data_IF_560199964144
#
_entry.id   IF_560199964144
#
_cell.length_a   1.000
_cell.length_b   1.000
_cell.length_c   1.000
_cell.angle_alpha   90.00
_cell.angle_beta   90.00
_cell.angle_gamma   90.00
#
_symmetry.space_group_name_H-M   'P 1'
#
loop_
_entity.id
_entity.type
_entity.pdbx_description
1 polymer ?
#
# COMPACT_ATOMS: atom_id res chain seq x y z
N UNK A 1 4.52 4.59 -20.35
CA UNK A 1 4.80 4.84 -19.23
C UNK A 1 5.49 3.78 -18.23
N UNK A 2 4.94 2.89 -18.09
CA UNK A 2 4.77 1.58 -16.78
C UNK A 2 6.35 0.86 -17.21
N UNK A 3 6.74 1.12 -18.26
CA UNK A 3 7.99 0.15 -18.84
C UNK A 3 9.31 1.39 -18.31
N UNK A 4 8.92 2.87 -18.62
CA UNK A 4 9.95 3.48 -18.37
C UNK A 4 10.23 4.01 -16.89
N UNK A 5 9.18 3.72 -15.82
CA UNK A 5 9.27 3.62 -14.12
C UNK A 5 9.87 2.23 -14.02
N UNK A 6 9.69 0.67 -14.79
CA UNK A 6 10.33 -0.27 -14.52
C UNK A 6 11.83 -0.08 -14.48
N UNK A 7 12.54 0.63 -15.44
CA UNK A 7 13.65 0.74 -16.04
C UNK A 7 14.29 1.72 -14.68
N UNK A 8 13.57 2.65 -14.18
CA UNK A 8 13.96 4.06 -13.45
C UNK A 8 14.10 3.47 -12.06
N UNK A 9 13.14 2.08 -11.85
CA UNK A 9 13.14 1.95 -10.50
C UNK A 9 14.26 0.25 -10.38
N UNK A 10 15.20 -0.25 -11.56
CA UNK A 10 15.96 -0.95 -11.43
C UNK A 10 17.13 -0.28 -11.29
N UNK A 11 17.43 1.00 -11.52
CA UNK A 11 18.17 2.10 -10.88
C UNK A 11 18.52 3.02 -9.88
N UNK A 12 17.91 2.23 -9.01
CA UNK A 12 17.71 2.86 -7.09
C UNK A 12 19.17 2.32 -6.39
N UNK A 13 19.84 3.41 -5.70
CA UNK A 13 20.94 3.33 -5.25
C UNK A 13 20.57 2.26 -3.97
N UNK A 14 21.25 1.16 -3.10
CA UNK A 14 21.07 0.86 -2.59
C UNK A 14 21.34 1.30 -0.97
N UNK A 15 20.04 0.77 -0.29
CA UNK A 15 20.12 1.41 1.01
C UNK A 15 21.43 1.49 2.08
N UNK A 16 21.15 2.26 3.10
CA UNK A 16 22.27 1.94 4.33
C UNK A 16 22.27 0.47 4.52
N UNK A 17 23.39 0.10 5.09
CA UNK A 17 23.34 -1.38 5.47
C UNK A 17 22.50 -1.32 7.20
N UNK A 18 22.35 -0.52 7.87
CA UNK A 18 20.95 0.05 8.85
C UNK A 18 19.58 -0.39 8.70
N UNK A 19 19.07 0.24 7.59
CA UNK A 19 17.55 0.25 6.81
C UNK A 19 17.83 -1.42 6.23
N UNK A 20 18.74 -2.08 6.16
CA UNK A 20 18.93 -3.16 5.53
C UNK A 20 18.75 -4.02 6.85
N UNK A 21 19.47 -3.96 7.88
CA UNK A 21 19.30 -4.68 9.10
C UNK A 21 17.64 -4.28 9.89
N UNK A 22 17.25 -3.38 9.78
CA UNK A 22 16.26 -2.97 10.37
C UNK A 22 14.90 -4.12 9.63
N UNK A 23 14.90 -3.85 8.25
CA UNK A 23 14.00 -4.87 7.23
C UNK A 23 13.94 -5.45 7.63
N UNK A 24 15.03 -6.79 7.68
CA UNK A 24 15.46 -8.01 8.26
C UNK A 24 15.29 -8.17 9.63
N UNK A 25 14.92 -7.63 10.54
CA UNK A 25 14.22 -7.79 12.02
C UNK A 25 12.75 -7.98 11.47
N UNK A 26 12.26 -6.65 10.70
CA UNK A 26 11.05 -6.71 10.70
C UNK A 26 10.18 -7.60 10.02
N UNK A 27 10.78 -8.35 9.00
CA UNK A 27 10.16 -9.48 7.97
C UNK A 27 10.14 -10.69 9.21
N UNK A 28 11.52 -10.83 10.15
CA UNK A 28 11.40 -11.81 10.94
C UNK A 28 9.92 -11.42 11.84
N UNK A 29 9.62 -10.32 12.42
CA UNK A 29 8.39 -9.96 13.62
C UNK A 29 7.19 -10.17 12.40
N UNK A 30 7.34 -9.64 11.33
CA UNK A 30 5.84 -10.28 10.00
C UNK A 30 5.92 -11.72 9.75
N UNK A 31 6.68 -12.51 10.42
CA UNK A 31 6.91 -14.06 9.58
C UNK A 31 6.87 -13.91 8.32
N UNK A 32 7.27 -13.51 7.63
CA UNK A 32 7.71 -13.33 6.25
C UNK A 32 9.01 -13.57 5.91
N UNK A 33 9.21 -14.04 4.75
CA UNK A 33 10.67 -14.17 3.94
C UNK A 33 11.44 -12.99 3.36
N UNK A 34 12.32 -13.19 4.08
CA UNK A 34 13.74 -11.70 4.00
C UNK A 34 13.74 -11.67 2.06
N UNK A 35 12.79 -11.86 1.28
CA UNK A 35 13.41 -12.02 -0.19
C UNK A 35 12.83 -10.09 -0.77
N UNK A 36 12.89 -9.68 -0.41
CA UNK A 36 12.14 -7.96 -0.29
C UNK A 36 13.42 -6.96 -0.93
N UNK A 37 14.05 -6.60 -1.72
CA UNK A 37 15.07 -5.40 -2.16
C UNK A 37 14.59 -4.21 -1.47
N UNK A 38 15.43 -3.17 -0.67
CA UNK A 38 14.99 -1.54 -0.53
C UNK A 38 15.96 -1.34 -1.06
N UNK A 39 15.75 -0.03 -1.95
CA UNK A 39 16.48 0.97 -3.04
C UNK A 39 16.07 2.13 -2.67
N UNK A 40 16.51 3.05 -2.21
CA UNK A 40 16.20 4.66 -3.19
C UNK A 40 16.31 5.60 -4.06
N UNK A 41 15.45 6.54 -4.40
CA UNK A 41 15.64 6.77 -6.06
C UNK A 41 15.11 8.09 -5.47
N UNK A 42 15.61 9.24 -6.23
CA UNK A 42 15.22 10.55 -6.37
C UNK A 42 13.82 11.43 -6.85
N UNK A 43 13.66 10.41 -7.85
CA UNK A 43 12.27 10.88 -8.71
C UNK A 43 11.31 10.80 -7.64
N UNK A 44 11.74 9.76 -6.80
CA UNK A 44 10.06 9.09 -5.62
C UNK A 44 10.25 9.89 -4.55
N UNK A 45 9.20 10.75 -4.28
CA UNK A 45 8.29 11.30 -3.11
C UNK A 45 8.32 10.89 -2.52
N UNK A 46 7.88 9.64 -2.22
CA UNK A 46 6.80 8.78 -1.17
C UNK A 46 7.14 7.45 -0.93
N UNK A 47 7.58 6.84 -0.01
CA UNK A 47 7.92 5.08 0.46
C UNK A 47 6.76 4.47 -0.39
N UNK A 48 7.30 3.41 -0.98
CA UNK A 48 6.39 2.20 -1.79
C UNK A 48 6.64 1.48 -2.04
N UNK A 49 5.65 0.02 -1.73
CA UNK A 49 6.09 -1.33 -2.06
C UNK A 49 5.79 -1.06 -3.71
N UNK A 50 6.74 -1.96 -4.15
CA UNK A 50 6.62 -2.24 -5.78
C UNK A 50 7.20 -3.72 -6.25
N UNK A 51 6.61 -3.76 -7.26
CA UNK A 51 6.84 -5.46 -7.87
C UNK A 51 5.76 -6.46 -6.95
N UNK A 52 5.17 -7.18 -8.14
CA UNK A 52 4.66 -8.36 -7.59
C UNK A 52 5.39 -9.71 -7.19
N UNK A 53 6.39 -10.11 -8.62
CA UNK A 53 7.40 -11.06 -8.84
C UNK A 53 8.46 -10.60 -8.04
N UNK A 54 9.53 -9.86 -8.27
CA UNK A 54 10.20 -9.20 -7.79
C UNK A 54 9.92 -7.96 -7.07
N UNK A 55 10.01 -8.07 -5.63
CA UNK A 55 9.37 -7.72 -4.83
C UNK A 55 10.35 -6.58 -3.98
N UNK A 56 10.01 -4.98 -4.18
CA UNK A 56 10.67 -3.88 -3.70
C UNK A 56 10.11 -3.08 -2.84
N UNK A 57 11.09 -2.70 -2.09
CA UNK A 57 10.25 -1.45 -1.75
C UNK A 57 10.83 -0.19 -1.53
N UNK A 58 10.69 1.00 -2.46
CA UNK A 58 11.47 1.89 -2.96
C UNK A 58 11.31 3.29 -2.40
N UNK A 59 12.14 3.84 -1.46
CA UNK A 59 12.43 4.96 -1.02
C UNK A 59 12.79 6.25 -1.69
N UNK A 60 12.16 7.15 -1.02
CA UNK A 60 12.75 8.59 -1.06
C UNK A 60 14.00 8.52 -1.03
N UNK A 61 15.26 9.63 -1.65
CA UNK A 61 16.69 9.69 -1.17
C UNK A 61 16.20 11.15 0.12
N UNK A 62 15.80 11.15 0.97
CA UNK A 62 15.64 11.47 1.97
C UNK A 62 16.33 10.71 3.14
N UNK A 63 16.68 11.52 4.53
CA UNK A 63 17.26 11.04 5.60
C UNK A 63 15.79 10.94 6.39
N UNK A 64 15.33 9.44 6.91
CA UNK A 64 14.79 9.17 7.73
C UNK A 64 14.91 9.06 9.06
N UNK A 65 13.65 9.50 10.07
CA UNK A 65 14.45 9.56 11.50
C UNK A 65 14.27 7.64 12.44
N UNK A 66 14.65 7.20 13.32
CA UNK A 66 14.72 6.16 13.22
C UNK A 66 13.12 5.36 13.99
N UNK A 67 12.43 5.96 14.42
CA UNK A 67 10.88 5.50 14.44
C UNK A 67 9.89 5.71 12.69
N UNK A 68 10.13 6.97 12.30
CA UNK A 68 9.94 7.07 11.17
C UNK A 68 10.10 6.34 10.16
N UNK A 69 11.76 5.38 9.84
CA UNK A 69 11.81 4.57 9.02
C UNK A 69 11.02 3.17 9.81
N UNK A 70 11.06 2.89 10.68
CA UNK A 70 9.94 1.69 11.59
C UNK A 70 9.23 1.65 11.15
N UNK A 71 7.80 2.44 11.10
CA UNK A 71 6.89 3.33 10.59
C UNK A 71 6.09 2.64 8.90
N UNK A 72 7.55 3.31 8.68
CA UNK A 72 7.25 3.50 7.18
C UNK A 72 7.67 1.60 6.66
N UNK A 73 8.56 1.00 7.03
CA UNK A 73 9.05 -0.32 6.58
C UNK A 73 8.02 -1.13 7.02
N UNK A 74 7.40 -1.11 8.33
CA UNK A 74 5.78 -2.12 9.02
C UNK A 74 5.14 -2.00 7.63
N UNK A 75 4.61 -0.62 7.36
CA UNK A 75 3.47 -0.20 6.72
C UNK A 75 3.33 -1.15 5.10
N UNK A 76 5.04 -0.68 4.40
CA UNK A 76 5.30 -1.29 3.42
C UNK A 76 5.70 -2.61 3.11
N UNK A 77 6.13 -3.47 4.02
CA UNK A 77 6.62 -4.34 4.39
C UNK A 77 4.51 -5.65 4.07
N UNK A 78 3.80 -5.01 5.32
CA UNK A 78 2.34 -5.10 5.46
C UNK A 78 1.80 -5.67 3.65
N UNK A 79 2.31 -4.80 3.34
CA UNK A 79 1.53 -4.49 2.05
C UNK A 79 1.76 -5.61 1.06
N UNK A 80 3.64 -5.84 1.03
CA UNK A 80 3.93 -7.24 0.30
C UNK A 80 3.97 -8.53 0.96
N UNK A 81 3.18 -8.55 2.38
CA UNK A 81 2.57 -9.53 2.86
C UNK A 81 1.41 -9.68 2.57
N UNK A 82 0.71 -9.01 2.15
CA UNK A 82 -0.43 -9.11 2.14
C UNK A 82 -0.66 -9.36 0.27
N UNK A 83 -0.03 -9.49 -0.32
CA UNK A 83 0.04 -9.46 -1.54
C UNK A 83 -0.88 -7.91 -2.39
N UNK A 84 -0.80 -6.99 -1.96
CA UNK A 84 -1.17 -6.19 -2.08
C UNK A 84 -1.43 -5.75 -3.80
N UNK A 85 -0.37 -5.30 -4.19
CA UNK A 85 -0.15 -5.36 -5.63
C UNK A 85 -0.61 -6.37 -6.77
N UNK A 86 -0.67 -7.50 -5.98
CA UNK A 86 -1.55 -8.57 -7.09
C UNK A 86 -2.80 -8.40 -7.22
N UNK A 87 -3.39 -8.11 -5.93
CA UNK A 87 -5.22 -7.78 -5.73
C UNK A 87 -5.00 -6.75 -6.45
N UNK A 88 -4.59 -5.19 -5.97
CA UNK A 88 -4.49 -4.68 -7.24
C UNK A 88 -4.41 -4.59 -8.72
N UNK A 89 -3.45 -5.47 -9.02
CA UNK A 89 -3.71 -6.18 -10.25
C UNK A 89 -4.58 -6.82 -11.17
N UNK A 90 -5.29 -7.53 -9.90
CA UNK A 90 -6.24 -8.61 -10.30
C UNK A 90 -7.30 -7.22 -10.43
N UNK A 91 -8.09 -6.57 -9.48
CA UNK A 91 -9.06 -5.44 -9.73
C UNK A 91 -8.64 -4.75 -10.80
N UNK A 92 -7.75 -4.43 -11.41
CA UNK A 92 -7.72 -3.24 -12.57
C UNK A 92 -7.88 -4.46 -13.83
N UNK A 93 -8.16 -5.85 -13.75
CA UNK A 93 -8.14 -6.44 -14.73
C UNK A 93 -10.10 -6.84 -14.99
N UNK A 94 -10.17 -6.76 -13.82
CA UNK A 94 -12.15 -6.65 -13.18
C UNK A 94 -12.49 -5.79 -13.95
N UNK A 95 -11.98 -4.24 -13.87
CA UNK A 95 -11.90 -2.51 -14.23
C UNK A 95 -12.16 -2.68 -15.74
N UNK A 96 -10.74 -3.52 -16.46
CA UNK A 96 -10.91 -3.13 -17.81
C UNK A 96 -12.47 -4.28 -18.71
N UNK A 97 -12.39 -5.37 -17.75
CA UNK A 97 -13.81 -6.17 -18.26
C UNK A 97 -14.98 -5.26 -18.12
N UNK A 98 -14.89 -4.63 -16.77
CA UNK A 98 -16.19 -4.49 -16.76
C UNK A 98 -16.54 -2.78 -16.68
N UNK A 99 -15.88 -2.11 -17.64
CA UNK A 99 -15.40 -0.44 -17.74
C UNK A 99 -16.64 -0.16 -17.43
N UNK A 100 -17.57 -0.47 -18.30
CA UNK A 100 -18.57 0.16 -18.73
C UNK A 100 -19.98 0.39 -17.44
N UNK A 101 -19.80 -0.47 -16.56
CA UNK A 101 -20.47 -0.58 -14.93
C UNK A 101 -20.12 1.02 -14.29
N UNK A 102 -21.30 1.57 -13.75
CA UNK A 102 -21.04 2.75 -13.67
C UNK A 102 -20.36 3.05 -11.73
N UNK A 103 -20.95 1.27 -11.03
CA UNK A 103 -20.69 1.62 -9.80
C UNK A 103 -18.75 0.93 -9.93
N UNK A 104 -18.02 0.57 -10.61
CA UNK A 104 -16.78 -0.20 -11.03
C UNK A 104 -15.79 0.85 -10.27
N UNK A 105 -16.02 2.09 -10.41
CA UNK A 105 -15.07 2.99 -10.12
C UNK A 105 -14.66 2.88 -8.43
N UNK A 106 -16.08 3.07 -8.20
CA UNK A 106 -16.53 3.25 -6.42
C UNK A 106 -16.05 2.26 -5.80
N UNK A 107 -16.57 1.49 -6.53
CA UNK A 107 -15.76 -0.01 -5.88
C UNK A 107 -14.36 -0.32 -5.93
N UNK A 108 -13.40 -0.41 -6.80
CA UNK A 108 -12.40 -0.01 -6.80
C UNK A 108 -11.60 1.03 -5.68
N UNK A 109 -12.29 2.02 -5.88
CA UNK A 109 -11.56 2.95 -4.75
C UNK A 109 -12.11 2.53 -3.11
N UNK A 110 -13.14 1.96 -3.06
CA UNK A 110 -13.53 1.31 -1.79
C UNK A 110 -12.34 0.44 -1.56
N UNK A 111 -12.36 -0.86 -2.42
CA UNK A 111 -11.23 -1.56 -2.02
C UNK A 111 -9.54 -1.07 -1.52
N UNK A 112 -9.32 -0.21 -2.61
CA UNK A 112 -8.25 0.27 -1.91
C UNK A 112 -8.28 0.73 -0.85
N UNK A 113 -9.16 1.93 -0.54
CA UNK A 113 -9.17 2.73 0.97
C UNK A 113 -9.21 1.54 2.08
N UNK A 114 -9.95 0.53 1.97
CA UNK A 114 -10.15 -0.65 2.95
C UNK A 114 -8.54 -1.47 2.97
N UNK A 115 -8.12 -1.70 1.89
CA UNK A 115 -6.70 -2.19 2.03
C UNK A 115 -5.97 -1.26 2.72
N UNK A 116 -5.35 -0.16 2.75
CA UNK A 116 -4.80 0.89 3.57
C UNK A 116 -5.26 0.92 4.77
N UNK A 117 -6.54 1.25 5.35
CA UNK A 117 -6.99 1.03 6.48
C UNK A 117 -6.70 -0.47 7.02
N UNK A 118 -6.80 -1.34 6.28
CA UNK A 118 -6.07 -3.17 6.91
C UNK A 118 -4.06 -2.72 7.25
N UNK A 119 -3.84 -2.62 6.06
CA UNK A 119 -2.14 -2.26 6.57
C UNK A 119 -2.26 -1.31 7.72
N UNK A 120 -2.89 -0.08 7.88
CA UNK A 120 -2.20 0.81 8.78
C UNK A 120 -3.10 -0.05 10.12
N UNK A 121 -3.93 -0.86 10.40
CA UNK A 121 -4.35 -1.66 11.41
C UNK A 121 -3.24 -2.39 11.96
N UNK A 122 -2.88 -3.71 10.66
CA UNK A 122 -1.70 -4.62 10.88
C UNK A 122 -0.34 -3.64 11.30
N UNK A 123 -0.10 -2.60 10.96
CA UNK A 123 1.29 -1.78 11.31
C UNK A 123 1.08 -1.70 12.83
N UNK A 124 -0.33 -0.45 12.91
CA UNK A 124 -0.17 -0.44 14.70
C UNK A 124 -0.26 -1.68 15.76
N UNK A 125 -0.37 -2.56 15.38
CA UNK A 125 0.07 -3.64 16.47
C UNK A 125 1.70 -3.72 17.04
N UNK A 126 2.14 -3.26 15.46
CA UNK A 126 4.21 -3.34 15.99
C UNK A 126 4.65 -1.70 16.14
N UNK A 127 3.80 -1.08 16.67
CA UNK A 127 4.40 0.63 16.97
C UNK A 127 3.55 -0.01 17.94
N UNK A 128 4.47 1.00 19.20
CA UNK A 128 4.15 1.64 20.53
C UNK A 128 2.83 2.58 21.00
N UNK A 129 3.00 3.80 19.66
CA UNK A 129 2.59 4.90 19.67
C UNK A 129 1.65 5.34 18.13
N UNK A 130 0.26 5.00 18.47
CA UNK A 130 -0.35 5.40 17.77
C UNK A 130 -0.63 7.02 17.06
N UNK A 131 -0.44 7.38 18.15
CA UNK A 131 0.07 8.55 17.73
C UNK A 131 1.00 9.33 16.80
N UNK A 132 2.24 8.69 16.69
CA UNK A 132 3.50 8.77 16.39
C UNK A 132 2.97 8.27 14.57
N UNK A 133 2.25 6.86 15.06
CA UNK A 133 1.88 6.16 13.78
C UNK A 133 1.21 7.10 12.60
N UNK A 134 0.49 7.76 12.73
CA UNK A 134 -0.76 8.70 12.31
C UNK A 134 0.28 10.36 11.79
N UNK A 135 0.73 10.61 12.69
CA UNK A 135 1.89 11.78 12.12
C UNK A 135 2.76 11.53 11.18
N UNK A 136 3.21 10.14 11.14
CA UNK A 136 4.16 10.18 10.04
C UNK A 136 3.39 9.95 8.64
N UNK A 137 2.27 8.98 8.66
CA UNK A 137 1.78 8.63 7.81
C UNK A 137 0.81 10.02 7.33
N UNK A 138 0.86 11.08 8.12
CA UNK A 138 0.16 12.37 7.48
C UNK A 138 1.25 13.05 6.91
N UNK A 139 2.31 13.27 7.44
CA UNK A 139 3.54 13.78 6.98
C UNK A 139 3.82 13.23 5.26
N UNK A 140 4.22 11.53 4.98
CA UNK A 140 4.10 11.50 4.03
C UNK A 140 3.06 12.02 2.77
N UNK A 141 1.77 11.49 3.61
CA UNK A 141 0.57 11.80 2.40
C UNK A 141 0.57 13.48 2.21
N UNK A 142 1.21 14.59 3.18
CA UNK A 142 1.40 16.11 2.81
C UNK A 142 1.99 16.13 1.66
N UNK A 143 3.36 15.23 1.96
CA UNK A 143 4.54 15.62 0.61
C UNK A 143 3.77 14.67 -0.38
N UNK A 144 2.79 14.27 -0.56
CA UNK A 144 1.94 12.93 -1.91
C UNK A 144 1.46 14.58 -2.88
N UNK A 145 0.81 15.55 -2.12
CA UNK A 145 0.40 16.66 -2.48
C UNK A 145 1.06 17.54 -3.88
N UNK A 146 2.69 17.30 -3.76
CA UNK A 146 3.24 17.77 -4.58
C UNK A 146 3.52 17.05 -6.02
N UNK A 147 3.59 15.77 -5.85
CA UNK A 147 3.78 14.63 -6.33
C UNK A 147 2.93 14.52 -7.79
N UNK A 148 2.73 14.98 -9.17
CA UNK A 148 2.23 14.78 -10.11
C UNK A 148 2.53 13.80 -10.88
N UNK A 149 1.06 12.74 -10.95
CA UNK A 149 0.28 11.80 -11.37
C UNK A 149 1.27 10.60 -12.10
N UNK A 150 2.78 10.30 -11.67
CA UNK A 150 2.99 8.73 -11.81
C UNK A 150 3.11 7.77 -10.57
N UNK A 151 2.04 8.23 -9.49
CA UNK A 151 2.26 6.85 -8.73
C UNK A 151 0.57 6.69 -9.09
N UNK A 152 0.28 5.25 -9.49
CA UNK A 152 -0.90 4.47 -9.50
C UNK A 152 -1.38 4.32 -7.62
N UNK A 153 -1.11 5.16 -7.18
CA UNK A 153 -1.25 5.36 -5.35
C UNK A 153 -2.49 6.46 -5.65
N UNK A 154 -3.50 6.38 -4.92
CA UNK A 154 -4.32 7.48 -5.14
C UNK A 154 -3.45 8.79 -4.30
N UNK A 155 -3.88 10.08 -5.34
CA UNK A 155 -3.39 11.24 -4.59
C UNK A 155 -4.47 11.54 -3.29
N UNK A 156 -3.32 11.06 -1.81
CA UNK A 156 -4.79 11.11 -0.84
C UNK A 156 -4.79 12.55 -0.36
N UNK A 157 -6.25 12.94 -0.92
CA UNK A 157 -6.52 13.93 0.00
C UNK A 157 -7.05 14.07 1.42
N UNK A 158 -6.77 15.37 2.07
CA UNK A 158 -7.04 15.11 3.60
C UNK A 158 -8.43 14.73 3.83
N UNK A 159 -9.32 14.89 3.37
CA UNK A 159 -10.19 14.08 3.68
C UNK A 159 -10.05 12.29 3.55
N UNK A 160 -9.74 11.50 2.90
CA UNK A 160 -9.23 10.72 2.67
C UNK A 160 -8.27 9.59 3.58
N UNK A 161 -7.32 10.63 4.24
CA UNK A 161 -6.59 9.95 5.70
C UNK A 161 -7.46 10.49 6.88
N UNK A 162 -8.69 11.36 6.95
CA UNK A 162 -9.59 10.89 8.00
C UNK A 162 -10.26 10.22 7.82
N UNK A 163 -10.97 9.38 6.18
CA UNK A 163 -11.50 8.14 6.46
C UNK A 163 -10.76 7.30 6.57
N UNK A 164 -9.29 7.12 5.87
CA UNK A 164 -8.47 5.86 6.68
C UNK A 164 -8.25 5.89 8.25
N UNK A 165 -8.45 7.12 8.87
CA UNK A 165 -8.27 6.65 10.49
C UNK A 165 -9.56 6.19 10.96
N UNK A 166 -10.82 6.73 10.65
CA UNK A 166 -12.13 6.33 10.82
C UNK A 166 -12.49 5.40 10.45
N UNK A 167 -11.78 4.27 9.29
CA UNK A 167 -12.07 3.22 8.73
C UNK A 167 -11.20 2.00 9.67
N UNK A 168 -9.67 2.56 10.14
CA UNK A 168 -8.72 2.27 11.19
C UNK A 168 -10.14 1.93 12.32
N UNK A 169 -10.22 2.81 12.81
CA UNK A 169 -11.22 2.91 13.93
C UNK A 169 -11.91 2.28 14.28
N UNK A 170 -12.94 1.81 13.44
CA UNK A 170 -14.57 0.61 13.02
C UNK A 170 -13.78 -0.54 12.80
N UNK A 171 -12.32 -0.64 12.45
CA UNK A 171 -11.66 -1.94 12.81
C UNK A 171 -11.59 -2.57 13.55
N UNK A 172 -11.30 -1.78 14.78
CA UNK A 172 -10.43 -2.10 16.31
C UNK A 172 -12.13 -2.86 16.57
N UNK A 173 -13.00 -2.96 16.26
CA UNK A 173 -14.30 -3.89 16.94
C UNK A 173 -15.07 -4.70 15.68
N UNK A 174 -14.51 -4.71 14.63
CA UNK A 174 -14.96 -5.82 13.58
C UNK A 174 -13.77 -7.21 13.00
N UNK A 175 -14.25 -7.94 12.29
CA UNK A 175 -13.53 -9.07 11.76
C UNK A 175 -13.53 -8.88 10.26
N UNK A 176 -12.36 -8.78 9.96
CA UNK A 176 -12.60 -8.18 8.42
C UNK A 176 -12.82 -9.52 7.21
N UNK A 177 -13.33 -9.23 6.57
CA UNK A 177 -13.94 -10.05 5.85
C UNK A 177 -12.69 -10.68 4.82
N UNK A 178 -12.71 -11.61 4.57
CA UNK A 178 -11.38 -12.36 3.75
C UNK A 178 -11.96 -12.04 2.16
N UNK A 179 -10.85 -11.79 2.00
CA UNK A 179 -11.00 -10.88 0.38
C UNK A 179 -10.72 -11.51 -0.38
N UNK A 180 -10.83 -12.72 -0.27
CA UNK A 180 -11.11 -14.33 -1.39
C UNK A 180 -12.98 -14.08 -1.79
N UNK A 181 -13.55 -13.98 -0.69
CA UNK A 181 -14.78 -14.30 -0.18
C UNK A 181 -15.82 -12.78 -0.95
N UNK A 182 -14.53 -11.98 -0.80
CA UNK A 182 -15.18 -10.18 -1.33
C UNK A 182 -14.84 -10.72 -3.08
N UNK A 183 -14.04 -11.24 -3.42
CA UNK A 183 -13.45 -11.13 -4.81
C UNK A 183 -14.58 -12.10 -5.34
N UNK A 184 -15.13 -13.50 -4.69
CA UNK A 184 -15.91 -14.32 -4.88
C UNK A 184 -17.62 -13.88 -4.94
N UNK A 185 -17.75 -12.89 -4.06
CA UNK A 185 -19.43 -12.48 -3.85
C UNK A 185 -19.31 -10.86 -5.08
N UNK A 186 -18.65 -10.25 -5.39
CA UNK A 186 -18.12 -9.46 -6.51
C UNK A 186 -18.54 -10.04 -7.48
N UNK A 187 -18.05 -11.57 -8.34
CA UNK A 187 -18.09 -11.98 -9.25
C UNK A 187 -19.25 -12.44 -9.56
N UNK A 188 -20.34 -13.16 -8.58
CA UNK A 188 -21.72 -13.37 -8.36
C UNK A 188 -22.29 -12.37 -8.77
N UNK A 189 -21.95 -11.25 -8.40
CA UNK A 189 -23.36 -9.83 -8.46
C UNK A 189 -22.97 -9.42 -9.59
N UNK A 190 -21.78 -9.31 -9.97
CA UNK A 190 -21.59 -8.80 -11.62
C UNK A 190 -21.93 -10.44 -12.62
N UNK A 191 -21.74 -11.42 -12.85
CA UNK A 191 -22.28 -12.13 -12.77
C UNK A 191 -23.54 -12.33 -13.28
N UNK A 192 -24.38 -11.99 -12.43
CA UNK A 192 -26.26 -11.90 -12.25
C UNK A 192 -26.61 -10.37 -13.00
N UNK A 193 -25.09 -9.47 -13.29
CA UNK A 193 -26.16 -8.57 -13.51
C UNK A 193 -25.67 -8.60 -15.25
N UNK A 194 -24.98 -9.60 -15.26
CA UNK A 194 -24.88 -9.46 -16.73
C UNK A 194 -25.47 -10.44 -17.98
N UNK A 195 -26.76 -11.06 -16.87
CA UNK A 195 -27.49 -11.59 -17.43
C UNK A 195 -28.84 -10.84 -17.58
N UNK A 196 -29.58 -10.26 -17.18
CA UNK A 196 -30.12 -9.27 -17.46
C UNK A 196 -30.24 -7.90 -18.13
#
# INVERSE_FOLDING_TARGET
KMHQMHKMLQKGRKCQPEIIKKKQQICCELGQKNNIDIVKHKEIKIPMAYGIFHRRIVLPEIEYGEEEIDIILHHELIHHKHHDLLWKAIFMMVHITYWFHPGMKDLIRQLDQWGEAYCDRTASYYIESMKTYFNVIIDIATEEKECNIYCMGLCENSELLVLRMKRMQSYLNKKPLKRITAVSLMLIIFGISSIT
#
